data_IF_660552060104
#
_entry.id   IF_660552060104
#
_cell.length_a   1.000
_cell.length_b   1.000
_cell.length_c   1.000
_cell.angle_alpha   90.00
_cell.angle_beta   90.00
_cell.angle_gamma   90.00
#
_symmetry.space_group_name_H-M   'P 1'
#
loop_
_entity.id
_entity.type
_entity.pdbx_description
1 polymer ?
#
# COMPACT_ATOMS: atom_id res chain seq x y z
N UNK A 1 -8.96 -10.75 -24.01
CA UNK A 1 -9.14 -11.56 -25.04
C UNK A 1 -9.63 -13.06 -24.35
N UNK A 2 -10.66 -13.67 -25.10
CA UNK A 2 -11.19 -14.74 -25.36
C UNK A 2 -10.72 -15.95 -26.47
N UNK A 3 -9.89 -16.52 -25.67
CA UNK A 3 -8.95 -17.40 -27.28
C UNK A 3 -10.07 -18.43 -27.16
N UNK A 4 -10.82 -18.99 -28.44
CA UNK A 4 -11.53 -20.17 -28.27
C UNK A 4 -10.88 -21.74 -28.59
N UNK A 5 -9.12 -21.39 -28.36
CA UNK A 5 -8.53 -22.34 -29.06
C UNK A 5 -8.23 -23.78 -27.73
N UNK A 6 -8.65 -25.05 -27.50
CA UNK A 6 -8.56 -26.15 -26.68
C UNK A 6 -7.20 -26.40 -26.20
N UNK A 7 -5.54 -25.47 -26.59
CA UNK A 7 -4.82 -25.50 -26.68
C UNK A 7 -3.96 -24.57 -25.89
N UNK A 8 -5.10 -23.41 -25.62
CA UNK A 8 -4.76 -21.96 -25.19
C UNK A 8 -4.22 -22.03 -23.90
N UNK A 9 -4.51 -23.18 -22.90
CA UNK A 9 -4.32 -22.97 -21.88
C UNK A 9 -3.23 -24.60 -21.53
N UNK A 10 -2.26 -25.21 -21.36
CA UNK A 10 -1.77 -26.68 -21.18
C UNK A 10 -1.30 -26.59 -20.05
N UNK A 11 -1.49 -27.52 -19.13
CA UNK A 11 -0.71 -28.10 -17.80
C UNK A 11 0.68 -28.87 -18.31
N UNK A 12 1.79 -28.51 -17.49
CA UNK A 12 2.65 -29.83 -18.07
C UNK A 12 3.42 -29.98 -16.32
N UNK A 13 3.42 -31.38 -16.29
CA UNK A 13 3.66 -32.27 -15.06
C UNK A 13 4.76 -32.97 -15.24
N UNK A 14 5.48 -34.01 -14.13
CA UNK A 14 6.47 -34.69 -14.78
C UNK A 14 5.86 -35.98 -15.24
N UNK A 15 4.25 -36.24 -15.08
CA UNK A 15 3.17 -37.64 -15.43
C UNK A 15 2.69 -37.36 -16.83
N UNK A 16 3.20 -36.07 -17.07
CA UNK A 16 2.27 -35.53 -18.49
C UNK A 16 3.00 -36.05 -19.87
N UNK A 17 3.98 -37.24 -19.42
CA UNK A 17 5.08 -37.68 -20.73
C UNK A 17 5.36 -37.06 -21.97
N UNK A 18 5.35 -37.44 -23.14
CA UNK A 18 5.86 -36.83 -23.97
C UNK A 18 4.94 -35.49 -24.80
N UNK A 19 3.70 -35.36 -24.65
CA UNK A 19 2.51 -34.71 -25.17
C UNK A 19 3.30 -33.37 -23.94
N UNK A 20 3.36 -33.82 -22.69
CA UNK A 20 3.53 -32.41 -22.39
C UNK A 20 4.64 -31.85 -22.47
N UNK A 21 5.85 -32.65 -22.74
CA UNK A 21 6.99 -32.11 -23.18
C UNK A 21 7.20 -30.78 -25.10
N UNK A 22 6.16 -32.14 -25.71
CA UNK A 22 6.08 -30.73 -26.76
C UNK A 22 4.94 -29.60 -26.79
N UNK A 23 4.06 -29.58 -26.25
CA UNK A 23 3.68 -28.91 -25.18
C UNK A 23 4.30 -27.31 -24.59
N UNK A 24 5.33 -27.74 -23.92
CA UNK A 24 6.87 -27.11 -23.23
C UNK A 24 7.20 -26.70 -24.45
N UNK A 25 7.70 -27.38 -25.60
CA UNK A 25 8.54 -26.79 -27.06
C UNK A 25 7.50 -25.84 -27.63
N UNK A 26 6.55 -26.05 -27.40
CA UNK A 26 5.70 -25.23 -28.33
C UNK A 26 5.21 -23.78 -27.99
N UNK A 27 5.39 -23.98 -26.19
CA UNK A 27 5.25 -21.98 -25.53
C UNK A 27 6.94 -22.05 -25.31
N UNK A 28 8.16 -22.02 -25.65
CA UNK A 28 9.15 -21.65 -25.74
C UNK A 28 9.47 -21.16 -27.35
N UNK A 29 8.85 -21.72 -28.05
CA UNK A 29 8.70 -20.96 -29.26
C UNK A 29 7.98 -20.04 -30.03
N UNK A 30 8.73 -18.63 -29.78
CA UNK A 30 8.35 -17.09 -30.03
C UNK A 30 7.45 -17.06 -31.32
N UNK A 31 7.73 -17.54 -32.12
CA UNK A 31 7.10 -17.79 -33.64
C UNK A 31 5.29 -18.37 -33.28
N UNK A 32 5.07 -19.15 -31.92
CA UNK A 32 4.10 -19.58 -31.47
C UNK A 32 3.25 -18.63 -31.04
N UNK A 33 1.73 -18.69 -30.93
CA UNK A 33 0.68 -18.22 -30.07
C UNK A 33 0.06 -18.97 -28.63
N UNK A 34 0.57 -20.38 -29.28
CA UNK A 34 -0.57 -21.55 -28.44
C UNK A 34 0.40 -22.66 -27.68
N UNK A 35 0.88 -23.03 -26.47
CA UNK A 35 -0.12 -22.12 -25.54
C UNK A 35 0.35 -21.17 -25.52
N UNK A 36 -0.96 -20.41 -24.78
CA UNK A 36 -0.28 -18.84 -24.17
C UNK A 36 -0.48 -19.41 -22.85
N UNK A 37 -0.94 -19.97 -22.10
CA UNK A 37 -0.97 -20.23 -20.48
C UNK A 37 -0.19 -21.52 -20.47
N UNK A 38 0.48 -21.82 -19.53
CA UNK A 38 1.17 -23.14 -19.07
C UNK A 38 1.06 -23.11 -17.33
N UNK A 39 0.58 -23.93 -16.78
CA UNK A 39 0.56 -24.65 -15.73
C UNK A 39 1.44 -25.20 -15.11
N UNK A 40 2.32 -25.68 -14.20
CA UNK A 40 2.97 -26.19 -13.52
C UNK A 40 3.12 -26.62 -12.00
N UNK A 41 2.95 -27.78 -11.24
CA UNK A 41 3.57 -27.61 -10.08
C UNK A 41 5.29 -27.60 -9.63
N UNK A 42 6.11 -28.62 -10.08
CA UNK A 42 6.78 -28.29 -9.92
C UNK A 42 8.06 -28.74 -10.86
N UNK A 43 7.93 -29.59 -12.27
CA UNK A 43 8.60 -29.67 -13.23
C UNK A 43 9.44 -28.38 -13.89
N UNK A 44 8.59 -27.21 -14.13
CA UNK A 44 9.50 -26.42 -14.47
C UNK A 44 10.50 -25.62 -13.52
N UNK A 45 11.10 -26.09 -12.36
CA UNK A 45 12.26 -25.80 -10.99
C UNK A 45 13.22 -25.59 -12.51
N UNK A 46 13.83 -26.44 -13.46
CA UNK A 46 15.05 -26.60 -14.20
C UNK A 46 14.78 -26.80 -15.52
N UNK A 47 14.88 -25.87 -16.49
CA UNK A 47 15.41 -25.93 -17.65
C UNK A 47 14.27 -25.56 -18.72
N UNK A 48 13.39 -24.23 -18.85
CA UNK A 48 12.90 -23.68 -19.49
C UNK A 48 13.06 -22.18 -20.34
N UNK A 49 13.48 -22.72 -21.67
CA UNK A 49 13.81 -21.36 -22.33
C UNK A 49 12.99 -20.43 -23.08
N UNK A 50 11.74 -20.06 -22.28
CA UNK A 50 10.96 -18.96 -22.81
C UNK A 50 11.45 -17.60 -22.39
N UNK A 51 11.64 -16.97 -23.83
CA UNK A 51 11.78 -15.92 -23.52
C UNK A 51 11.01 -14.69 -23.65
N UNK A 52 9.77 -14.79 -24.29
CA UNK A 52 8.76 -13.85 -24.01
C UNK A 52 7.60 -13.79 -22.68
N UNK A 53 8.19 -14.94 -21.97
CA UNK A 53 7.28 -14.81 -20.82
C UNK A 53 7.14 -13.42 -19.64
N UNK A 54 5.49 -12.75 -20.28
CA UNK A 54 5.07 -11.44 -19.76
C UNK A 54 4.25 -11.50 -18.47
N UNK A 55 3.96 -12.81 -17.57
CA UNK A 55 3.24 -12.56 -16.65
C UNK A 55 4.10 -14.03 -16.24
N UNK A 56 3.88 -13.85 -14.94
CA UNK A 56 4.21 -15.16 -13.77
C UNK A 56 2.95 -14.78 -12.89
N UNK A 57 2.36 -16.48 -12.61
CA UNK A 57 1.54 -16.00 -11.50
C UNK A 57 1.61 -16.98 -10.47
N UNK A 58 1.99 -16.60 -9.44
CA UNK A 58 2.13 -17.59 -7.94
C UNK A 58 1.12 -17.90 -7.26
N UNK A 59 0.98 -19.18 -7.54
CA UNK A 59 -0.68 -19.78 -6.71
C UNK A 59 -0.40 -20.78 -5.77
N UNK A 60 1.15 -21.14 -5.69
CA UNK A 60 1.79 -22.16 -4.21
C UNK A 60 2.82 -21.51 -3.82
N UNK A 61 2.28 -22.06 -2.27
CA UNK A 61 3.44 -21.56 -1.57
C UNK A 61 5.24 -21.93 -1.86
N UNK A 62 6.33 -21.19 -2.06
CA UNK A 62 7.53 -21.75 -2.46
C UNK A 62 8.46 -21.60 -1.17
N UNK A 63 8.89 -22.79 -1.44
CA UNK A 63 9.72 -22.97 0.23
C UNK A 63 11.29 -22.64 0.08
N UNK A 64 11.58 -22.24 -1.13
CA UNK A 64 13.05 -21.78 -1.04
C UNK A 64 13.74 -20.86 -2.64
N UNK A 65 14.29 -19.56 -1.82
CA UNK A 65 14.93 -18.63 -2.10
C UNK A 65 15.10 -19.20 -3.72
N UNK A 66 15.66 -20.07 -3.67
CA UNK A 66 16.69 -20.37 -4.95
C UNK A 66 15.54 -20.71 -6.07
N UNK A 67 13.75 -21.77 -5.57
CA UNK A 67 13.57 -21.77 -6.44
C UNK A 67 12.31 -20.96 -6.47
N UNK A 68 11.95 -19.70 -5.73
CA UNK A 68 11.86 -18.47 -6.25
C UNK A 68 12.29 -17.45 -7.07
N UNK A 69 13.91 -17.35 -6.94
CA UNK A 69 15.03 -16.81 -7.62
C UNK A 69 14.82 -17.31 -9.13
N UNK A 70 14.31 -18.88 -9.63
CA UNK A 70 14.42 -19.34 -11.00
C UNK A 70 12.97 -19.23 -11.57
N UNK A 71 11.58 -19.07 -10.23
CA UNK A 71 10.60 -18.86 -11.20
C UNK A 71 10.84 -17.65 -12.00
N UNK A 72 10.93 -16.25 -10.69
CA UNK A 72 11.37 -14.94 -11.63
C UNK A 72 12.32 -14.60 -12.56
N UNK A 73 13.58 -15.13 -12.33
CA UNK A 73 14.48 -15.91 -13.91
C UNK A 73 13.97 -15.60 -15.08
N UNK A 74 12.77 -16.97 -14.89
CA UNK A 74 12.16 -16.39 -16.54
C UNK A 74 11.67 -15.14 -16.74
N UNK A 75 11.32 -14.37 -16.05
CA UNK A 75 10.16 -12.93 -16.84
C UNK A 75 11.59 -12.09 -16.72
N UNK A 76 12.63 -12.11 -16.50
CA UNK A 76 14.10 -11.43 -16.39
C UNK A 76 14.43 -11.54 -17.92
N UNK A 77 14.05 -12.44 -18.55
CA UNK A 77 15.26 -12.59 -20.16
C UNK A 77 14.52 -11.35 -20.96
N UNK A 78 15.87 -10.68 -21.53
CA UNK A 78 15.58 -10.15 -22.39
C UNK A 78 15.00 -10.40 -24.00
N UNK A 79 13.82 -9.54 -24.29
CA UNK A 79 13.03 -9.94 -25.56
C UNK A 79 11.95 -8.40 -26.48
N UNK A 80 12.84 -8.85 -27.73
CA UNK A 80 12.41 -7.05 -28.31
C UNK A 80 10.61 -7.22 -28.25
N UNK A 81 10.21 -5.44 -27.93
CA UNK A 81 8.54 -5.21 -27.68
C UNK A 81 8.41 -5.86 -26.09
N UNK A 82 9.57 -6.23 -25.05
CA UNK A 82 9.28 -6.92 -24.17
C UNK A 82 9.87 -5.88 -23.14
N UNK A 83 9.76 -4.74 -22.54
CA UNK A 83 10.24 -3.77 -21.30
C UNK A 83 10.22 -4.39 -20.18
N UNK A 84 9.62 -5.03 -19.61
CA UNK A 84 8.85 -5.56 -18.47
C UNK A 84 8.16 -7.04 -17.99
N UNK A 85 7.74 -7.18 -17.46
CA UNK A 85 7.20 -8.64 -17.13
C UNK A 85 6.11 -8.59 -15.89
N UNK A 86 5.06 -8.99 -15.70
CA UNK A 86 4.51 -8.41 -14.15
C UNK A 86 4.80 -9.83 -13.35
N UNK A 87 4.31 -10.02 -12.14
CA UNK A 87 4.53 -10.59 -11.12
C UNK A 87 2.97 -10.52 -10.13
N UNK A 88 2.19 -12.11 -10.68
CA UNK A 88 0.84 -11.99 -9.82
C UNK A 88 1.13 -13.16 -8.64
N UNK A 89 0.99 -12.19 -7.63
CA UNK A 89 1.26 -13.50 -6.45
C UNK A 89 0.26 -13.24 -5.47
N UNK A 90 -0.50 -14.64 -5.27
CA UNK A 90 -1.48 -15.13 -4.84
C UNK A 90 -0.96 -15.49 -3.41
N UNK A 91 -0.03 -15.97 -3.48
CA UNK A 91 0.77 -17.03 -1.76
C UNK A 91 1.37 -16.02 -0.61
N UNK A 92 1.70 -15.26 -1.06
CA UNK A 92 2.92 -13.66 -0.89
C UNK A 92 3.97 -14.22 -0.33
N UNK A 93 4.45 -14.85 -2.01
CA UNK A 93 5.75 -15.38 -1.23
C UNK A 93 7.24 -14.25 -1.87
N UNK A 94 6.78 -12.97 -2.33
CA UNK A 94 7.41 -11.82 -2.14
C UNK A 94 7.80 -11.64 -1.14
N UNK A 95 7.41 -11.85 0.22
CA UNK A 95 7.48 -11.33 1.89
C UNK A 95 8.64 -12.19 2.51
N UNK A 96 8.82 -13.74 1.67
CA UNK A 96 9.94 -14.20 2.20
C UNK A 96 11.08 -13.92 1.42
N UNK A 97 11.17 -13.44 0.49
CA UNK A 97 11.78 -13.27 -0.64
C UNK A 97 12.64 -11.95 -1.16
N UNK A 98 12.28 -10.91 -0.47
CA UNK A 98 12.68 -9.87 -0.23
C UNK A 98 14.37 -9.58 -0.37
N UNK A 99 15.22 -9.32 -1.08
CA UNK A 99 16.98 -9.42 -1.35
C UNK A 99 17.30 -8.35 -1.45
N UNK A 100 17.18 -7.02 -1.00
CA UNK A 100 17.42 -5.78 -1.45
C UNK A 100 19.35 -5.79 -1.75
N UNK A 101 20.09 -6.94 -1.88
CA UNK A 101 21.05 -7.35 -2.37
C UNK A 101 21.26 -7.44 -3.40
N UNK A 102 19.87 -8.51 -4.32
CA UNK A 102 19.76 -9.33 -5.22
C UNK A 102 19.43 -8.40 -6.44
N UNK A 103 17.81 -7.88 -5.56
CA UNK A 103 16.71 -7.54 -6.42
C UNK A 103 16.97 -5.77 -6.64
N UNK A 104 17.97 -5.31 -6.25
CA UNK A 104 18.99 -3.50 -5.92
C UNK A 104 17.50 -2.79 -5.52
N UNK A 105 18.19 -1.78 -5.12
CA UNK A 105 16.73 -0.72 -5.10
C UNK A 105 16.18 -0.36 -6.67
N UNK A 106 15.10 -0.28 -6.82
CA UNK A 106 14.39 0.19 -7.88
C UNK A 106 15.66 1.99 -8.28
N UNK A 107 16.38 2.29 -9.16
CA UNK A 107 17.17 3.03 -9.20
C UNK A 107 17.07 4.76 -9.33
N UNK A 108 16.86 5.17 -8.32
CA UNK A 108 17.20 6.46 -8.64
C UNK A 108 17.45 7.36 -9.06
N UNK A 109 16.69 8.21 -9.76
CA UNK A 109 17.28 9.54 -10.55
C UNK A 109 18.24 10.54 -10.11
N UNK A 110 18.90 9.64 -9.08
CA UNK A 110 19.64 10.93 -8.65
C UNK A 110 21.27 10.32 -9.20
N UNK A 111 21.49 11.75 -9.93
CA UNK A 111 23.00 12.05 -10.48
C UNK A 111 23.74 11.56 -9.42
N UNK A 112 25.17 11.09 -9.47
CA UNK A 112 25.81 10.56 -8.84
C UNK A 112 26.42 11.66 -7.90
N UNK A 113 26.81 11.76 -6.43
CA UNK A 113 27.31 13.34 -6.17
C UNK A 113 28.92 13.12 -6.09
N UNK A 114 29.49 11.97 -6.94
CA UNK A 114 30.62 12.03 -7.10
C UNK A 114 31.28 12.72 -8.54
N UNK A 115 30.48 11.86 -9.42
CA UNK A 115 30.85 12.17 -10.68
C UNK A 115 29.92 12.99 -11.43
N UNK A 116 28.69 13.71 -11.34
CA UNK A 116 27.20 14.51 -11.62
C UNK A 116 26.74 13.60 -12.86
N UNK A 117 27.51 12.74 -13.62
CA UNK A 117 26.49 11.83 -14.47
C UNK A 117 25.62 10.82 -13.88
N UNK A 118 24.51 10.83 -14.73
CA UNK A 118 23.43 9.64 -14.95
C UNK A 118 23.62 8.45 -16.29
N UNK A 119 23.59 7.66 -16.43
CA UNK A 119 24.30 6.08 -15.18
C UNK A 119 25.49 6.85 -15.06
N UNK A 120 26.18 6.59 -13.45
CA UNK A 120 27.36 7.03 -12.51
C UNK A 120 28.19 6.17 -13.69
N UNK A 121 29.51 6.70 -13.70
CA UNK A 121 30.62 5.84 -14.22
C UNK A 121 31.74 5.37 -13.78
N UNK A 122 31.48 6.12 -11.75
CA UNK A 122 32.43 5.86 -10.63
C UNK A 122 32.59 4.13 -10.98
N UNK A 123 33.94 4.04 -10.26
CA UNK A 123 34.13 2.39 -10.03
C UNK A 123 34.25 2.21 -8.72
N UNK A 124 32.58 1.60 -8.15
CA UNK A 124 32.54 1.08 -7.42
C UNK A 124 33.38 -0.23 -6.80
N UNK A 125 33.79 0.04 -5.62
CA UNK A 125 34.27 -1.04 -5.23
C UNK A 125 33.82 -2.07 -5.27
N UNK A 126 34.18 -3.62 -5.28
CA UNK A 126 33.60 -4.64 -5.46
C UNK A 126 33.27 -5.19 -4.15
N UNK A 127 32.07 -5.50 -4.09
CA UNK A 127 31.65 -6.03 -2.71
C UNK A 127 32.17 -7.16 -1.81
N UNK A 128 31.77 -7.44 -0.90
CA UNK A 128 33.35 -8.45 -0.08
C UNK A 128 33.03 -9.81 -0.35
N UNK A 129 33.95 -10.80 -1.14
CA UNK A 129 34.04 -12.18 -1.11
C UNK A 129 33.25 -12.67 0.09
N UNK A 130 32.76 -13.98 0.08
CA UNK A 130 32.55 -14.80 0.90
C UNK A 130 34.28 -15.64 1.25
N UNK A 131 33.88 -15.32 3.10
CA UNK A 131 34.96 -15.66 3.82
C UNK A 131 35.43 -17.45 3.87
N UNK A 132 34.74 -18.29 3.35
CA UNK A 132 34.46 -19.86 3.28
C UNK A 132 34.72 -19.80 2.38
N UNK A 133 34.49 -19.69 0.79
CA UNK A 133 34.88 -20.10 -0.47
C UNK A 133 35.46 -19.06 -1.18
N UNK A 134 35.55 -17.51 -1.48
CA UNK A 134 36.17 -16.69 -1.75
C UNK A 134 35.58 -15.86 -2.98
N UNK A 135 34.02 -16.79 -3.13
CA UNK A 135 33.70 -16.16 -4.64
C UNK A 135 31.72 -15.32 -4.04
N UNK A 136 31.71 -14.80 -5.18
CA UNK A 136 30.84 -13.98 -5.98
C UNK A 136 29.52 -14.29 -6.92
N UNK A 137 28.44 -15.27 -6.61
CA UNK A 137 27.80 -15.21 -5.65
C UNK A 137 28.33 -16.26 -4.80
N UNK A 138 28.10 -16.97 -3.70
CA UNK A 138 28.46 -17.55 -2.72
C UNK A 138 28.04 -18.97 -3.08
N UNK A 139 28.95 -20.09 -3.68
CA UNK A 139 28.76 -21.24 -4.31
C UNK A 139 28.96 -22.35 -3.32
N UNK A 140 29.41 -22.02 -1.86
CA UNK A 140 29.29 -22.65 -0.67
C UNK A 140 28.50 -23.28 -0.29
N UNK A 141 26.48 -23.13 -1.11
CA UNK A 141 25.71 -24.02 -0.76
C UNK A 141 25.43 -24.36 0.42
N UNK A 142 25.13 -23.28 1.36
CA UNK A 142 25.23 -23.24 2.74
C UNK A 142 24.83 -24.27 3.68
N UNK A 143 25.41 -24.78 5.02
CA UNK A 143 24.53 -26.12 5.26
C UNK A 143 23.15 -26.25 5.36
N UNK A 144 22.84 -27.72 4.93
CA UNK A 144 21.53 -27.83 4.81
C UNK A 144 20.96 -28.22 6.32
N UNK A 145 19.91 -27.84 6.89
CA UNK A 145 19.32 -28.68 8.13
C UNK A 145 20.13 -30.10 7.89
N UNK A 146 20.91 -30.96 8.92
CA UNK A 146 20.60 -32.46 8.74
C UNK A 146 19.75 -33.35 9.39
N UNK A 147 18.80 -32.33 10.15
CA UNK A 147 17.59 -32.82 10.23
C UNK A 147 16.57 -32.66 9.56
N UNK A 148 15.98 -31.45 9.42
CA UNK A 148 14.81 -31.49 8.42
C UNK A 148 15.00 -30.92 7.08
N UNK A 149 16.50 -31.20 6.33
CA UNK A 149 16.59 -30.81 5.22
C UNK A 149 16.54 -29.50 4.40
N UNK A 150 16.17 -28.25 5.48
CA UNK A 150 15.34 -27.48 4.77
C UNK A 150 16.36 -26.11 4.84
N UNK A 151 16.44 -25.29 4.05
CA UNK A 151 16.80 -23.93 4.36
C UNK A 151 16.08 -23.12 4.05
N UNK A 152 15.92 -22.01 5.03
CA UNK A 152 16.47 -21.88 6.36
C UNK A 152 15.88 -22.82 7.18
N UNK A 153 16.30 -23.51 8.55
CA UNK A 153 16.17 -24.14 9.31
C UNK A 153 15.04 -24.22 9.86
N UNK A 154 14.08 -24.60 10.13
CA UNK A 154 12.68 -24.82 11.32
C UNK A 154 12.85 -25.08 12.30
N UNK A 155 14.07 -26.59 12.45
CA UNK A 155 13.48 -27.48 13.18
C UNK A 155 14.17 -26.71 14.63
N UNK A 156 13.10 -27.34 15.68
CA UNK A 156 13.46 -26.90 17.31
C UNK A 156 13.10 -25.12 17.25
N UNK A 157 12.20 -24.88 16.15
CA UNK A 157 11.37 -23.07 16.53
C UNK A 157 10.06 -23.92 16.82
N UNK A 158 9.40 -23.20 17.79
CA UNK A 158 7.85 -23.66 17.94
C UNK A 158 6.77 -22.43 17.21
N UNK A 159 6.04 -23.27 16.64
CA UNK A 159 5.24 -21.70 16.34
C UNK A 159 4.69 -20.79 17.08
N UNK A 160 5.15 -19.56 16.73
CA UNK A 160 4.56 -18.39 17.54
C UNK A 160 3.19 -18.50 17.85
N UNK A 161 3.18 -18.48 19.49
CA UNK A 161 1.90 -18.46 20.26
C UNK A 161 0.70 -17.81 19.50
N UNK A 162 1.22 -16.56 19.05
CA UNK A 162 0.12 -15.30 18.62
C UNK A 162 -0.46 -15.60 17.24
N UNK A 163 0.64 -16.12 16.00
CA UNK A 163 0.36 -16.45 14.90
C UNK A 163 0.35 -17.37 14.46
N UNK A 164 1.37 -18.47 15.14
CA UNK A 164 1.31 -20.22 14.57
C UNK A 164 2.04 -20.03 13.59
N UNK A 165 2.82 -18.86 13.14
CA UNK A 165 4.13 -19.32 11.61
C UNK A 165 5.27 -19.83 12.20
N UNK A 166 6.19 -20.22 11.65
CA UNK A 166 7.88 -20.24 11.63
C UNK A 166 8.02 -19.63 10.42
N UNK A 167 8.87 -18.87 9.94
CA UNK A 167 9.10 -18.01 11.36
C UNK A 167 8.38 -17.34 11.80
N UNK A 168 8.24 -16.24 12.79
CA UNK A 168 7.34 -15.51 13.37
C UNK A 168 7.02 -14.38 12.46
N UNK A 169 6.10 -13.75 12.40
CA UNK A 169 5.51 -12.78 11.14
C UNK A 169 4.98 -11.24 12.35
N UNK A 170 4.91 -11.99 13.76
CA UNK A 170 4.49 -11.29 14.45
C UNK A 170 4.93 -10.22 14.81
N UNK A 171 6.25 -9.79 14.34
CA UNK A 171 7.45 -8.84 14.46
C UNK A 171 7.63 -8.37 13.45
N UNK A 172 7.57 -9.01 12.14
CA UNK A 172 8.66 -8.90 10.96
C UNK A 172 8.04 -7.84 10.09
N UNK A 173 7.26 -7.18 11.03
CA UNK A 173 6.89 -5.32 10.17
C UNK A 173 7.41 -4.73 10.09
N UNK A 174 9.15 -4.79 9.36
CA UNK A 174 9.93 -4.17 9.75
C UNK A 174 9.30 -2.28 9.41
N UNK A 175 9.27 -1.94 10.07
CA UNK A 175 8.86 -0.55 10.23
C UNK A 175 9.87 0.20 9.29
N UNK A 176 9.75 0.80 7.86
CA UNK A 176 10.62 1.13 7.16
C UNK A 176 10.97 2.89 7.85
N UNK A 177 12.01 3.17 8.57
CA UNK A 177 11.97 4.82 8.48
C UNK A 177 12.41 5.53 8.09
N UNK A 178 11.30 6.10 6.92
CA UNK A 178 11.87 7.15 5.74
C UNK A 178 12.02 8.03 5.98
N UNK A 179 13.42 8.68 6.13
CA UNK A 179 13.59 9.98 6.60
C UNK A 179 13.52 11.02 5.69
N UNK A 180 12.68 11.99 5.63
CA UNK A 180 12.83 12.77 4.42
C UNK A 180 13.14 14.33 4.66
N UNK A 181 13.77 14.97 3.75
CA UNK A 181 15.00 16.03 3.89
C UNK A 181 14.71 17.10 5.09
N UNK A 182 13.18 17.13 5.52
CA UNK A 182 13.69 17.78 6.63
C UNK A 182 14.06 17.22 7.92
N UNK A 183 14.53 15.94 7.77
CA UNK A 183 15.25 15.58 8.89
C UNK A 183 14.76 14.74 10.22
N UNK A 184 12.86 14.92 9.61
CA UNK A 184 12.40 13.96 10.84
C UNK A 184 12.07 12.25 10.38
N UNK A 185 12.30 11.29 11.30
CA UNK A 185 11.64 9.80 10.84
C UNK A 185 10.53 9.46 10.79
N UNK A 186 9.63 9.26 9.56
CA UNK A 186 8.38 9.00 9.55
C UNK A 186 8.39 7.18 9.59
N UNK A 187 7.40 6.50 10.34
CA UNK A 187 7.24 5.00 10.56
C UNK A 187 6.35 4.97 9.35
N UNK A 188 6.72 3.86 8.28
CA UNK A 188 6.25 3.04 7.46
C UNK A 188 6.30 2.02 7.44
N UNK A 189 4.65 1.54 7.56
CA UNK A 189 4.37 0.26 7.24
C UNK A 189 5.07 -0.14 6.15
N UNK A 190 5.45 -1.15 5.50
CA UNK A 190 6.03 -2.13 4.52
C UNK A 190 5.08 -1.25 3.23
N UNK A 191 5.60 -1.17 2.08
CA UNK A 191 5.20 -0.92 0.44
C UNK A 191 4.48 -2.54 0.43
N UNK A 192 3.20 -2.30 0.69
CA UNK A 192 2.22 -2.66 0.03
C UNK A 192 2.47 -2.14 -1.78
N UNK A 193 2.91 -2.83 -2.77
CA UNK A 193 3.43 -2.70 -3.86
C UNK A 193 1.80 -2.32 -4.91
N UNK A 194 1.28 -1.59 -4.29
CA UNK A 194 0.27 -0.46 -4.78
C UNK A 194 1.15 0.23 -5.37
N UNK A 195 1.10 -0.03 -7.14
CA UNK A 195 1.71 1.03 -8.08
C UNK A 195 1.26 2.30 -8.13
N UNK A 196 1.54 3.25 -7.48
CA UNK A 196 1.02 4.68 -7.01
C UNK A 196 0.67 4.90 -8.60
N UNK A 197 0.17 5.84 -9.15
CA UNK A 197 0.00 6.59 -10.65
C UNK A 197 0.74 8.12 -10.78
N UNK A 198 0.90 8.31 -11.51
CA UNK A 198 1.14 10.23 -11.14
C UNK A 198 0.12 10.46 -12.34
N UNK A 199 -0.04 11.88 -12.28
CA UNK A 199 -0.97 12.59 -13.41
C UNK A 199 -0.78 12.05 -14.59
N UNK A 200 0.48 12.04 -15.05
CA UNK A 200 0.60 11.50 -16.28
C UNK A 200 0.62 10.07 -16.61
N UNK A 201 -0.33 8.70 -16.08
CA UNK A 201 -0.33 7.90 -15.90
C UNK A 201 1.12 7.50 -15.68
N UNK A 202 1.80 7.37 -15.55
CA UNK A 202 3.28 6.80 -15.25
C UNK A 202 3.40 5.74 -14.07
N UNK A 203 3.93 5.12 -13.39
CA UNK A 203 4.14 3.91 -11.96
C UNK A 203 4.73 4.80 -11.16
N UNK A 204 4.05 4.96 -10.38
CA UNK A 204 5.27 5.64 -9.13
C UNK A 204 5.45 4.54 -7.49
N UNK A 205 6.87 4.47 -7.06
CA UNK A 205 6.58 4.21 -5.87
C UNK A 205 5.78 4.85 -4.64
N UNK A 206 5.61 3.76 -3.83
CA UNK A 206 4.95 4.58 -2.19
C UNK A 206 6.08 5.98 -1.91
N UNK A 207 7.06 5.58 -1.38
CA UNK A 207 8.09 6.54 -1.14
C UNK A 207 8.07 8.24 -2.50
N UNK A 208 7.99 7.78 -3.15
CA UNK A 208 8.33 9.03 -4.31
C UNK A 208 6.64 9.61 -4.49
N UNK A 209 5.70 8.91 -3.89
CA UNK A 209 4.25 9.28 -3.63
C UNK A 209 4.41 10.34 -3.10
N UNK A 210 5.04 9.96 -1.53
CA UNK A 210 5.23 10.79 -0.31
C UNK A 210 5.95 11.77 -0.31
N UNK A 211 7.51 11.84 -1.15
CA UNK A 211 7.85 13.21 -1.52
C UNK A 211 7.54 13.86 -2.60
N UNK A 212 6.73 13.51 -3.03
CA UNK A 212 5.80 14.45 -4.01
C UNK A 212 4.68 14.97 -3.46
N UNK A 213 3.50 14.76 -2.56
CA UNK A 213 3.36 14.80 -1.51
C UNK A 213 3.98 15.72 -0.57
N UNK A 214 4.42 15.59 0.13
CA UNK A 214 5.08 15.95 0.92
C UNK A 214 5.90 17.51 -0.05
N UNK A 215 6.37 17.75 -1.18
CA UNK A 215 6.85 18.71 -1.36
C UNK A 215 5.82 19.79 -1.81
N UNK A 216 4.36 18.91 -2.10
CA UNK A 216 3.01 20.21 -2.42
C UNK A 216 2.47 20.52 -1.70
N UNK A 217 2.39 19.77 -0.63
CA UNK A 217 1.67 20.32 1.03
C UNK A 217 2.04 21.77 1.08
N UNK A 218 2.91 22.46 1.48
CA UNK A 218 3.43 23.85 1.80
C UNK A 218 2.75 24.65 0.65
N UNK A 219 2.39 24.32 -0.49
CA UNK A 219 1.24 25.15 -1.39
C UNK A 219 -0.32 25.31 -0.53
N UNK A 220 -0.68 24.53 -0.13
CA UNK A 220 -1.56 24.14 0.92
C UNK A 220 -1.70 24.64 2.16
N UNK A 221 -1.05 24.68 2.75
CA UNK A 221 -0.86 25.25 4.41
C UNK A 221 0.61 25.35 4.66
N UNK A 222 0.61 26.18 5.69
CA UNK A 222 2.59 26.34 6.20
C UNK A 222 2.61 25.25 7.44
N UNK A 223 1.68 25.38 8.17
CA UNK A 223 2.03 24.54 9.80
C UNK A 223 1.02 23.68 9.91
N UNK A 224 1.01 22.96 10.86
CA UNK A 224 -0.27 22.12 11.42
C UNK A 224 -1.48 23.02 12.13
N UNK A 225 -1.25 23.94 12.40
CA UNK A 225 -2.69 24.89 13.05
C UNK A 225 -3.27 25.33 12.06
N UNK A 226 -2.71 26.33 10.35
CA UNK A 226 -3.41 26.10 9.37
C UNK A 226 -4.02 25.35 8.98
N UNK A 227 -3.73 23.39 9.10
CA UNK A 227 -3.68 22.70 8.27
C UNK A 227 -5.42 22.61 9.36
N UNK A 228 -4.94 22.39 10.33
CA UNK A 228 -6.45 22.66 11.25
C UNK A 228 -7.77 23.32 11.06
N UNK A 229 -6.96 24.42 11.34
CA UNK A 229 -8.39 25.49 10.64
C UNK A 229 -8.99 25.68 9.42
N UNK A 230 -8.03 24.86 8.45
CA UNK A 230 -8.63 24.90 7.07
C UNK A 230 -9.67 23.34 6.86
N UNK A 231 -8.96 22.43 7.76
CA UNK A 231 -9.78 21.09 8.17
C UNK A 231 -11.31 20.93 8.81
N UNK A 232 -11.16 21.90 9.91
CA UNK A 232 -12.38 22.00 10.75
C UNK A 232 -13.61 22.39 10.07
N UNK A 233 -13.36 23.16 8.74
CA UNK A 233 -14.37 23.38 8.31
C UNK A 233 -15.22 23.30 7.05
N UNK A 234 -16.24 22.39 6.97
CA UNK A 234 -16.29 21.51 5.79
C UNK A 234 -16.28 22.28 4.55
N UNK A 235 -16.84 24.02 4.17
CA UNK A 235 -16.10 24.33 3.07
C UNK A 235 -14.63 24.44 2.45
N UNK A 236 -13.85 25.04 3.79
CA UNK A 236 -12.53 24.76 3.46
C UNK A 236 -11.90 23.73 3.30
N UNK A 237 -12.30 22.73 3.75
CA UNK A 237 -11.64 21.15 3.74
C UNK A 237 -11.97 20.77 2.21
N UNK A 238 -13.15 21.24 1.81
CA UNK A 238 -13.75 20.70 0.50
C UNK A 238 -12.89 21.20 -0.46
N UNK A 239 -12.25 22.47 -0.32
CA UNK A 239 -11.56 23.20 -1.01
C UNK A 239 -10.45 22.58 -1.25
N UNK A 240 -9.60 22.11 -0.05
CA UNK A 240 -8.26 21.48 0.21
C UNK A 240 -8.39 20.07 -0.41
N UNK A 241 -9.62 19.26 -0.54
CA UNK A 241 -9.64 18.21 -1.39
C UNK A 241 -9.36 18.16 -2.54
N UNK A 242 -10.37 19.51 -3.09
CA UNK A 242 -10.21 19.34 -4.42
C UNK A 242 -8.62 20.11 -4.85
N UNK A 243 -8.42 20.57 -4.46
CA UNK A 243 -7.04 21.41 -4.77
C UNK A 243 -6.07 20.47 -4.67
N UNK A 244 -5.95 19.43 -3.60
CA UNK A 244 -5.13 17.78 -3.43
C UNK A 244 -5.41 16.83 -4.82
N UNK A 245 -6.79 16.82 -5.21
CA UNK A 245 -7.08 16.33 -6.43
C UNK A 245 -6.31 16.44 -7.45
N UNK A 246 -6.64 18.04 -7.59
CA UNK A 246 -6.51 18.88 -9.05
C UNK A 246 -4.32 18.31 -9.04
N UNK A 247 -4.03 18.46 -7.99
CA UNK A 247 -2.24 18.10 -8.20
C UNK A 247 -2.06 16.83 -8.30
N UNK A 248 -2.81 15.52 -8.26
CA UNK A 248 -2.91 14.82 -8.36
C UNK A 248 -3.33 13.25 -6.91
N UNK A 249 -3.44 13.81 -5.95
CA UNK A 249 -3.85 13.37 -4.91
C UNK A 249 -5.16 13.53 -4.24
N UNK A 250 -5.95 12.29 -5.11
CA UNK A 250 -7.37 12.40 -4.94
C UNK A 250 -7.61 11.47 -3.94
N UNK A 251 -8.55 10.66 -3.47
CA UNK A 251 -9.27 9.92 -2.99
C UNK A 251 -8.69 8.95 -2.68
N UNK A 252 -8.55 8.14 -3.75
CA UNK A 252 -8.04 6.71 -3.97
C UNK A 252 -6.48 6.88 -3.40
N UNK A 253 -5.84 7.70 -3.54
CA UNK A 253 -4.41 7.85 -3.67
C UNK A 253 -4.23 8.19 -2.04
N UNK A 254 -4.70 8.87 -1.35
CA UNK A 254 -4.74 9.50 0.04
C UNK A 254 -5.52 8.14 0.74
N UNK A 255 -6.11 7.28 0.38
CA UNK A 255 -6.91 5.95 0.92
C UNK A 255 -5.82 5.06 1.17
N UNK A 256 -5.14 4.92 -0.05
CA UNK A 256 -3.96 4.17 -0.03
C UNK A 256 -2.32 4.43 0.69
N UNK A 257 -2.62 5.61 1.08
CA UNK A 257 -1.76 6.06 2.09
C UNK A 257 -2.05 5.83 3.09
N UNK A 258 -3.44 6.05 3.64
CA UNK A 258 -3.95 5.41 4.62
C UNK A 258 -3.41 3.60 5.15
N UNK A 259 -3.41 3.34 4.50
CA UNK A 259 -3.38 1.44 4.37
C UNK A 259 -1.69 1.72 4.88
N UNK A 260 -0.26 2.58 3.80
CA UNK A 260 0.57 2.21 4.02
C UNK A 260 1.52 3.15 5.53
N UNK A 261 0.84 3.98 5.59
CA UNK A 261 0.56 4.21 7.46
C UNK A 261 0.17 3.44 8.54
N UNK A 262 -0.53 2.32 8.28
CA UNK A 262 -1.40 1.62 8.87
C UNK A 262 -2.75 2.78 9.84
N UNK A 263 -3.14 3.42 9.76
CA UNK A 263 -4.05 4.72 9.50
C UNK A 263 -4.94 4.45 8.83
N UNK A 264 -6.02 3.44 7.98
CA UNK A 264 -7.39 3.10 7.80
C UNK A 264 -8.54 4.12 8.79
N UNK A 265 -8.11 3.30 9.82
CA UNK A 265 -9.07 3.98 10.85
C UNK A 265 -9.06 4.89 11.33
N UNK A 266 -8.15 6.05 10.75
CA UNK A 266 -7.97 7.63 10.94
C UNK A 266 -8.53 8.25 10.34
N UNK A 267 -8.52 9.58 10.18
CA UNK A 267 -9.16 10.57 9.40
C UNK A 267 -7.97 11.03 8.15
N UNK A 268 -8.50 11.38 6.95
CA UNK A 268 -7.22 12.07 5.90
C UNK A 268 -6.55 13.08 6.65
N UNK A 269 -7.44 13.93 7.57
CA UNK A 269 -6.85 14.96 8.45
C UNK A 269 -5.21 14.22 9.13
N UNK A 270 -5.47 12.89 9.97
CA UNK A 270 -4.30 12.44 10.48
C UNK A 270 -3.20 11.64 9.57
N UNK A 271 -3.83 11.29 8.38
CA UNK A 271 -2.54 11.12 7.18
C UNK A 271 -1.67 12.32 7.12
N UNK A 272 -2.49 13.34 6.23
CA UNK A 272 -1.99 14.62 5.94
C UNK A 272 -0.74 15.46 7.51
N UNK A 273 -1.47 15.41 8.57
CA UNK A 273 -0.52 15.67 9.65
C UNK A 273 0.13 14.62 9.89
N UNK A 274 0.35 13.41 9.83
CA UNK A 274 1.30 12.45 9.87
C UNK A 274 2.50 12.78 9.11
N UNK A 275 1.80 13.10 7.40
CA UNK A 275 3.08 12.96 6.27
C UNK A 275 3.73 14.65 6.89
N UNK A 276 3.28 15.51 6.69
CA UNK A 276 3.90 17.09 6.90
C UNK A 276 4.38 17.32 8.04
N UNK A 277 3.71 17.00 9.48
CA UNK A 277 4.34 17.00 10.55
C UNK A 277 5.03 16.09 11.80
N UNK A 278 4.75 15.08 11.44
CA UNK A 278 5.05 13.80 12.10
C UNK A 278 4.20 13.28 13.37
N UNK A 279 3.18 13.74 13.20
CA UNK A 279 1.64 13.83 14.61
C UNK A 279 1.77 12.40 13.83
N UNK A 280 1.84 11.75 15.31
CA UNK A 280 0.98 9.99 15.45
C UNK A 280 -0.58 10.34 14.80
N UNK A 281 -0.89 9.59 13.81
CA UNK A 281 -2.32 9.60 13.38
C UNK A 281 -3.30 9.06 14.70
N UNK A 282 -4.26 9.61 14.87
CA UNK A 282 -5.21 8.77 16.02
C UNK A 282 -6.51 8.78 15.00
N UNK A 283 -7.18 7.13 15.51
CA UNK A 283 -8.44 6.62 14.59
C UNK A 283 -9.73 8.40 15.11
N UNK A 284 -10.58 7.29 14.25
CA UNK A 284 -11.88 8.57 13.91
C UNK A 284 -12.68 8.21 15.34
N UNK A 285 -12.47 7.02 15.47
CA UNK A 285 -12.87 6.43 16.91
C UNK A 285 -12.56 7.57 18.39
N UNK A 286 -11.56 7.29 18.37
CA UNK A 286 -10.60 8.39 19.53
C UNK A 286 -10.81 9.58 18.64
N UNK A 287 -10.86 10.10 18.12
CA UNK A 287 -11.59 11.76 17.63
C UNK A 287 -12.82 11.57 17.82
N UNK A 288 -13.97 10.69 17.59
CA UNK A 288 -15.12 11.25 18.11
C UNK A 288 -15.14 11.00 19.95
N UNK A 289 -14.65 10.28 19.88
CA UNK A 289 -15.03 10.17 21.76
C UNK A 289 -14.11 11.28 22.75
N UNK A 290 -13.16 12.13 21.72
CA UNK A 290 -12.24 12.94 22.44
C UNK A 290 -13.42 14.60 22.17
N UNK A 291 -13.85 14.79 20.89
CA UNK A 291 -15.08 15.92 20.75
C UNK A 291 -16.23 15.48 21.26
N UNK A 292 -16.78 14.46 21.53
CA UNK A 292 -18.06 14.65 22.27
C UNK A 292 -18.26 15.11 23.53
N UNK A 293 -17.00 15.29 24.23
CA UNK A 293 -16.82 15.76 25.74
C UNK A 293 -16.91 17.62 25.61
N UNK A 294 -16.47 17.93 24.42
CA UNK A 294 -16.46 19.65 24.39
C UNK A 294 -17.73 19.98 23.83
N UNK A 295 -18.56 18.88 22.60
CA UNK A 295 -20.01 18.74 21.81
C UNK A 295 -21.09 18.79 23.18
N UNK A 296 -20.51 18.26 23.85
CA UNK A 296 -22.07 18.26 25.21
C UNK A 296 -22.09 19.21 26.31
N UNK A 297 -20.98 20.09 26.09
CA UNK A 297 -20.86 21.20 26.42
C UNK A 297 -21.75 22.28 26.00
N UNK A 298 -21.71 22.19 24.55
CA UNK A 298 -22.04 23.40 23.92
C UNK A 298 -23.59 22.95 23.31
N UNK A 299 -23.59 21.56 23.21
CA UNK A 299 -24.72 20.97 22.61
C UNK A 299 -26.14 20.07 23.43
N UNK A 300 -26.76 20.56 23.63
CA UNK A 300 -27.80 19.74 24.22
C UNK A 300 -29.10 19.09 24.00
N UNK A 301 -29.50 18.15 24.52
CA UNK A 301 -31.12 17.46 24.04
C UNK A 301 -31.08 16.88 22.57
N UNK A 302 -32.21 17.15 22.29
CA UNK A 302 -31.88 16.50 20.56
C UNK A 302 -31.02 17.10 19.79
N UNK A 303 -30.72 18.08 19.69
CA UNK A 303 -29.26 18.26 19.18
C UNK A 303 -28.28 17.52 19.55
N UNK A 304 -27.85 17.12 20.62
CA UNK A 304 -26.77 16.17 21.20
C UNK A 304 -27.00 14.98 20.14
N UNK A 305 -28.25 14.18 20.54
CA UNK A 305 -28.88 13.06 20.09
C UNK A 305 -28.43 13.11 18.19
N UNK A 306 -28.79 14.40 17.71
CA UNK A 306 -28.51 14.13 16.06
C UNK A 306 -26.26 14.37 16.08
N UNK A 307 -26.17 15.20 16.69
CA UNK A 307 -24.82 15.13 16.71
C UNK A 307 -24.32 13.77 16.87
N UNK A 308 -24.27 12.88 17.95
CA UNK A 308 -23.90 11.86 18.05
C UNK A 308 -24.19 10.30 16.95
N UNK A 309 -25.47 10.80 16.39
CA UNK A 309 -26.00 9.87 15.16
C UNK A 309 -24.44 10.18 13.95
N UNK A 310 -24.50 11.70 13.62
CA UNK A 310 -23.45 11.87 12.85
C UNK A 310 -22.07 11.45 13.13
N UNK A 311 -21.65 11.32 13.78
CA UNK A 311 -19.78 11.04 14.81
C UNK A 311 -20.19 9.63 14.67
N UNK A 312 -20.83 8.41 14.66
CA UNK A 312 -21.42 7.38 14.44
C UNK A 312 -21.06 6.97 12.63
N UNK A 313 -21.47 7.62 11.89
CA UNK A 313 -21.89 8.04 11.04
C UNK A 313 -20.28 8.02 10.09
N UNK A 314 -19.81 8.93 10.58
CA UNK A 314 -18.49 9.45 10.62
C UNK A 314 -17.26 8.48 10.91
N UNK A 315 -16.99 8.10 12.15
CA UNK A 315 -17.06 6.77 12.56
C UNK A 315 -16.84 5.58 11.73
N UNK A 316 -17.76 5.24 11.34
CA UNK A 316 -17.86 4.08 10.35
C UNK A 316 -17.58 4.04 8.88
N UNK A 317 -18.28 5.76 8.47
CA UNK A 317 -17.49 6.06 6.78
C UNK A 317 -16.84 6.73 6.62
N UNK A 318 -16.44 7.68 7.14
CA UNK A 318 -15.56 8.62 7.22
C UNK A 318 -15.60 10.19 7.10
N UNK A 319 -14.98 11.13 6.60
CA UNK A 319 -15.06 12.42 6.73
C UNK A 319 -15.82 12.92 5.55
N UNK A 320 -15.89 11.93 4.40
CA UNK A 320 -17.26 12.62 4.11
C UNK A 320 -18.62 13.09 4.40
N UNK A 321 -18.97 11.54 5.24
CA UNK A 321 -20.30 12.07 5.71
C UNK A 321 -20.34 13.44 6.79
N UNK A 322 -19.42 14.33 6.79
CA UNK A 322 -19.17 16.02 7.33
C UNK A 322 -19.32 17.03 6.16
N UNK A 323 -19.20 16.31 5.10
CA UNK A 323 -19.44 17.35 4.32
C UNK A 323 -21.05 18.07 3.72
N UNK A 324 -21.01 19.15 3.54
CA UNK A 324 -22.36 20.14 3.48
C UNK A 324 -23.59 19.07 3.18
N UNK A 325 -23.26 19.11 2.04
CA UNK A 325 -24.03 18.04 1.48
C UNK A 325 -24.64 16.49 1.44
N UNK A 326 -24.31 15.67 2.82
CA UNK A 326 -24.71 15.31 3.19
C UNK A 326 -25.61 15.66 4.51
N UNK A 327 -25.78 16.36 4.64
CA UNK A 327 -27.05 17.29 5.86
C UNK A 327 -28.00 16.46 6.05
N UNK A 328 -28.28 16.52 4.29
CA UNK A 328 -30.18 16.49 3.93
C UNK A 328 -30.28 14.81 4.29
N UNK A 329 -29.40 14.09 3.62
CA UNK A 329 -29.44 12.63 3.63
C UNK A 329 -29.58 11.93 4.82
N UNK A 330 -28.58 12.88 5.80
CA UNK A 330 -28.24 12.31 7.01
C UNK A 330 -29.75 12.95 8.14
N UNK A 331 -30.39 13.32 8.06
CA UNK A 331 -31.53 13.99 8.39
C UNK A 331 -32.66 13.01 8.03
N UNK A 332 -32.37 12.88 6.72
CA UNK A 332 -34.03 12.15 6.34
C UNK A 332 -33.46 10.44 7.19
N UNK A 333 -32.43 9.91 7.28
CA UNK A 333 -31.93 8.89 7.52
C UNK A 333 -32.30 8.80 9.20
N UNK A 334 -31.97 9.65 10.14
CA UNK A 334 -32.22 9.51 11.49
C UNK A 334 -34.12 9.79 11.70
N UNK A 335 -34.36 10.86 10.82
CA UNK A 335 -35.95 10.92 10.93
C UNK A 335 -36.47 10.28 10.01
N UNK A 336 -36.68 9.57 9.56
CA UNK A 336 -37.33 8.15 9.06
C UNK A 336 -38.03 9.20 7.82
N UNK A 337 -37.45 9.80 6.74
CA UNK A 337 -37.41 10.53 5.60
C UNK A 337 -38.50 12.07 5.89
N UNK A 338 -38.54 11.97 7.34
CA UNK A 338 -39.70 13.09 7.67
C UNK A 338 -38.61 14.80 8.43
N UNK A 339 -37.96 15.39 6.67
CA UNK A 339 -37.96 16.31 7.12
C UNK A 339 -38.44 17.21 8.32
N UNK A 340 -40.28 17.34 8.66
CA UNK A 340 -40.86 18.02 9.31
C UNK A 340 -40.37 17.90 10.93
N UNK A 341 -39.80 16.39 11.24
CA UNK A 341 -39.50 16.28 12.42
C UNK A 341 -38.40 16.37 12.54
N UNK A 342 -37.58 16.34 11.66
CA UNK A 342 -36.10 16.98 11.86
C UNK A 342 -35.72 18.59 12.24
N UNK A 343 -36.82 19.21 11.13
CA UNK A 343 -36.82 21.01 11.95
C UNK A 343 -37.87 21.17 12.83
N UNK A 344 -38.54 20.38 13.38
CA UNK A 344 -39.46 20.36 14.69
C UNK A 344 -38.01 20.46 16.02
N UNK A 345 -37.25 19.11 15.56
CA UNK A 345 -36.37 19.05 17.06
C UNK A 345 -34.90 19.95 17.37
N UNK A 346 -34.40 20.14 16.04
CA UNK A 346 -33.14 20.59 15.58
C UNK A 346 -33.23 22.28 15.14
N UNK A 347 -34.39 22.89 14.78
CA UNK A 347 -34.93 24.07 14.57
C UNK A 347 -34.56 24.57 12.93
N UNK A 348 -35.02 25.76 12.93
CA UNK A 348 -34.63 26.60 11.58
C UNK A 348 -33.45 25.73 10.56
N UNK A 349 -34.05 25.71 9.45
CA UNK A 349 -32.67 25.18 8.34
C UNK A 349 -31.29 25.60 8.41
N UNK A 350 -31.35 27.45 8.57
CA UNK A 350 -30.20 28.05 8.59
C UNK A 350 -29.45 27.54 10.13
N UNK A 351 -30.41 27.05 10.94
CA UNK A 351 -29.68 26.89 12.51
C UNK A 351 -29.01 25.49 12.49
N UNK A 352 -29.32 24.50 11.73
CA UNK A 352 -29.33 23.36 11.57
C UNK A 352 -28.06 22.62 10.50
N UNK A 353 -27.68 23.77 9.56
CA UNK A 353 -26.57 24.22 9.27
C UNK A 353 -25.96 24.75 9.90
N UNK A 354 -25.77 25.60 10.76
CA UNK A 354 -24.68 26.39 11.62
C UNK A 354 -24.47 25.11 12.20
N UNK A 355 -25.41 24.42 13.23
CA UNK A 355 -24.76 23.70 14.12
C UNK A 355 -23.99 22.45 13.59
N UNK A 356 -24.38 22.30 12.21
CA UNK A 356 -24.23 20.64 11.78
C UNK A 356 -22.78 21.15 11.18
N UNK A 357 -22.33 22.20 10.75
CA UNK A 357 -21.01 22.79 10.48
C UNK A 357 -20.37 23.01 11.50
N UNK A 358 -20.85 24.15 12.66
CA UNK A 358 -19.85 24.48 13.90
C UNK A 358 -19.68 23.39 14.76
N UNK A 359 -20.53 22.22 15.13
CA UNK A 359 -19.46 21.32 15.89
C UNK A 359 -18.61 20.53 15.29
N UNK A 360 -18.01 20.71 13.85
CA UNK A 360 -17.09 19.81 13.18
C UNK A 360 -15.92 20.29 13.69
N UNK A 361 -15.46 21.66 14.22
CA UNK A 361 -14.46 22.28 14.95
C UNK A 361 -13.94 21.59 16.13
N UNK A 362 -14.59 20.98 16.86
CA UNK A 362 -14.16 19.95 17.95
C UNK A 362 -13.94 18.72 17.39
N UNK A 363 -14.17 18.34 16.75
CA UNK A 363 -13.12 17.44 16.11
C UNK A 363 -11.95 17.25 15.90
N UNK A 364 -11.41 18.65 15.89
CA UNK A 364 -10.01 19.16 15.66
C UNK A 364 -9.23 19.75 16.47
N UNK A 365 -9.87 20.20 17.16
CA UNK A 365 -9.85 21.39 18.73
C UNK A 365 -8.12 20.50 19.36
N UNK A 366 -6.80 21.24 19.70
CA UNK A 366 -6.30 20.71 20.65
C UNK A 366 -6.96 20.56 22.39
N UNK A 367 -6.54 19.92 22.63
CA UNK A 367 -6.86 19.98 24.39
C UNK A 367 -6.22 21.29 24.85
N UNK A 368 -7.04 22.14 25.51
CA UNK A 368 -6.34 22.98 26.49
C UNK A 368 -5.72 22.05 27.25
N UNK A 369 -4.10 22.32 27.47
CA UNK A 369 -3.04 21.84 28.46
C UNK A 369 -3.67 22.61 29.74
N UNK A 370 -4.39 22.01 30.66
CA UNK A 370 -4.57 22.67 31.83
C UNK A 370 -3.03 22.61 32.45
#
# INVERSE_FOLDING_TARGET
>A
KTSPDPGYCVRVTADDGELGEQSLRDFQDNEKTIPTILTTSQKLSTGVDARNVRNIVLMRPINSIIEFKQIIGRGTRLYDGKDYFTIYDFVKAHYLFSDPEWDGEPLDRQTCPDCGCHPCVCEKPPPPVCPVCGQRPCVCGGRVCEVCGRRPCVCGKEPCPVCGQIPCVCGKVAKVKVKLADGKERTIQHMIVTTFWHPDGTPMTAQKFMESLFGKLPEFFKNEAELRAIWSAPDTRRRLLEGLAEKGFGREQLAEMQKIIDAEKSDLFDVLAHIAYAVPPITRQERAIKAKADINVHFKGRQQVFLDFVLDHYVSVGVDELDTGKLTPLLKLKYNDSISDALADLGAPDEIKRLFCGFQQYLYREPVVA
#
